data_IF_623190913099
#
_entry.id   IF_623190913099
#
_cell.length_a   1.000
_cell.length_b   1.000
_cell.length_c   1.000
_cell.angle_alpha   90.00
_cell.angle_beta   90.00
_cell.angle_gamma   90.00
#
_symmetry.space_group_name_H-M   'P 1'
#
loop_
_entity.id
_entity.type
_entity.pdbx_description
1 polymer ?
#
# COMPACT_ATOMS: atom_id res chain seq x y z
N UNK A 1 -7.49 -14.45 5.73
CA UNK A 1 -5.96 -13.60 6.29
C UNK A 1 -6.86 -12.52 6.07
N UNK A 2 -6.90 -11.54 7.43
CA UNK A 2 -7.34 -9.93 7.31
C UNK A 2 -6.11 -9.48 6.32
N UNK A 3 -6.91 -8.15 5.99
CA UNK A 3 -5.96 -7.17 4.95
C UNK A 3 -4.38 -6.81 6.01
N UNK A 4 -4.72 -6.19 6.94
CA UNK A 4 -3.19 -5.20 7.90
C UNK A 4 -2.33 -6.81 7.65
N UNK A 5 -2.70 -8.44 7.63
CA UNK A 5 -1.46 -9.08 7.75
C UNK A 5 -1.33 -8.98 6.63
N UNK A 6 -1.97 -9.04 5.09
CA UNK A 6 -1.37 -9.55 4.44
C UNK A 6 -0.64 -8.18 3.74
N UNK A 7 -0.91 -7.10 3.71
CA UNK A 7 -0.45 -5.83 3.57
C UNK A 7 1.16 -5.98 4.27
N UNK A 8 1.25 -6.04 5.59
CA UNK A 8 2.33 -6.24 6.37
C UNK A 8 3.14 -7.53 5.85
N UNK A 9 2.67 -8.27 5.94
CA UNK A 9 3.40 -9.88 5.74
C UNK A 9 3.92 -10.07 3.83
N UNK A 10 3.18 -9.85 2.77
CA UNK A 10 3.33 -9.80 1.80
C UNK A 10 3.38 -9.11 0.81
N UNK A 11 2.49 -8.07 1.02
CA UNK A 11 2.26 -6.66 -0.18
C UNK A 11 3.22 -5.48 0.29
N UNK A 12 3.71 -5.33 0.95
CA UNK A 12 4.35 -4.17 1.63
C UNK A 12 6.24 -4.67 0.88
N UNK A 13 6.38 -6.13 1.56
CA UNK A 13 7.99 -6.61 1.52
C UNK A 13 7.79 -6.46 0.20
N UNK A 14 6.98 -7.15 -1.00
CA UNK A 14 6.62 -7.36 -2.43
C UNK A 14 7.31 -6.19 -2.93
N UNK A 15 6.25 -4.77 -2.77
CA UNK A 15 6.02 -3.41 -3.13
C UNK A 15 7.55 -2.86 -2.94
N UNK A 16 8.32 -2.90 -1.84
CA UNK A 16 9.65 -2.69 -1.45
C UNK A 16 10.47 -3.16 -2.14
N UNK A 17 10.52 -4.49 -2.10
CA UNK A 17 11.76 -5.39 -2.61
C UNK A 17 11.44 -5.07 -4.26
N UNK A 18 10.56 -4.93 -5.03
CA UNK A 18 10.20 -4.28 -6.70
C UNK A 18 10.81 -3.05 -7.06
N UNK A 19 9.96 -2.11 -6.17
CA UNK A 19 10.32 -0.69 -5.98
C UNK A 19 11.24 -0.18 -5.48
N UNK A 20 12.23 0.00 -5.30
CA UNK A 20 13.81 0.14 -4.55
C UNK A 20 13.37 2.03 -4.05
N UNK A 21 12.60 2.47 -4.54
CA UNK A 21 12.53 3.63 -3.76
C UNK A 21 11.60 4.27 -2.74
N UNK A 22 10.54 2.60 -2.74
CA UNK A 22 9.49 3.04 -1.61
C UNK A 22 10.25 2.16 -0.32
N UNK A 23 9.83 2.90 0.31
CA UNK A 23 10.09 2.74 1.75
C UNK A 23 9.30 2.01 3.09
N UNK A 24 7.89 1.66 3.07
CA UNK A 24 7.27 1.53 3.19
C UNK A 24 5.91 1.25 2.93
N UNK A 25 5.18 0.16 3.34
CA UNK A 25 3.37 0.11 2.89
C UNK A 25 2.47 -0.44 3.87
N UNK A 26 1.84 0.60 4.09
CA UNK A 26 1.05 0.07 5.60
C UNK A 26 -0.21 0.23 5.39
N UNK A 27 -1.44 -0.50 5.75
CA UNK A 27 -2.69 -0.69 5.80
C UNK A 27 -3.30 -0.16 7.46
N UNK A 28 -4.72 0.58 7.16
CA UNK A 28 -5.04 1.37 8.23
C UNK A 28 -6.46 1.07 7.99
N UNK A 29 -7.40 0.73 9.01
CA UNK A 29 -8.42 0.88 9.00
C UNK A 29 -9.44 1.62 10.23
N UNK A 30 -10.07 2.39 9.84
CA UNK A 30 -10.60 3.62 11.01
C UNK A 30 -12.24 2.96 11.63
N UNK A 31 -12.66 2.28 10.85
CA UNK A 31 -14.01 1.60 11.49
C UNK A 31 -14.99 2.27 9.71
N UNK A 32 -14.82 3.09 9.53
CA UNK A 32 -15.05 3.90 8.19
C UNK A 32 -14.54 3.86 7.06
N UNK A 33 -13.22 3.75 7.08
CA UNK A 33 -12.40 3.88 5.82
C UNK A 33 -11.41 2.70 5.90
N UNK A 34 -10.65 1.82 4.90
CA UNK A 34 -9.97 1.34 5.11
C UNK A 34 -8.89 1.63 3.69
N UNK A 35 -7.74 2.11 4.45
CA UNK A 35 -6.44 2.71 3.30
C UNK A 35 -5.03 1.99 3.18
N UNK A 36 -4.49 1.76 1.99
CA UNK A 36 -3.29 1.52 2.36
C UNK A 36 -2.49 2.51 1.82
N UNK A 37 -1.21 3.02 2.48
CA UNK A 37 -0.45 4.31 2.69
C UNK A 37 1.27 3.71 1.66
N UNK A 38 1.48 4.35 0.66
CA UNK A 38 2.26 3.88 0.19
C UNK A 38 3.41 4.96 0.74
N UNK A 39 4.57 4.78 1.32
CA UNK A 39 5.63 5.97 1.72
C UNK A 39 7.13 5.33 0.62
N UNK A 40 7.38 6.59 -0.12
CA UNK A 40 8.27 6.35 -1.13
C UNK A 40 9.46 7.81 -0.76
N UNK A 41 11.17 7.44 -1.12
CA UNK A 41 11.51 8.74 -1.16
C UNK A 41 11.78 9.35 -2.94
N UNK A 42 11.33 9.87 -3.15
CA UNK A 42 11.61 10.36 -4.73
C UNK A 42 12.92 11.33 -4.99
N UNK A 43 14.11 11.32 -4.08
CA UNK A 43 15.32 11.82 -4.58
C UNK A 43 15.62 13.12 -4.02
N UNK A 44 14.34 13.89 -3.37
CA UNK A 44 14.28 15.40 -2.43
C UNK A 44 13.67 14.92 -1.44
N UNK A 45 12.60 14.27 -0.97
CA UNK A 45 12.00 14.41 0.39
C UNK A 45 11.00 13.09 0.22
N UNK A 46 10.76 12.56 1.23
CA UNK A 46 9.85 11.07 1.61
C UNK A 46 8.42 11.75 1.37
N UNK A 47 7.96 10.93 0.68
CA UNK A 47 6.38 11.38 0.04
C UNK A 47 5.37 10.16 0.52
N UNK A 48 4.19 10.31 0.33
CA UNK A 48 3.04 9.37 0.15
C UNK A 48 2.15 9.34 -0.44
N UNK A 49 1.19 8.37 -0.80
CA UNK A 49 -0.20 8.72 -1.31
C UNK A 49 -0.66 7.15 -0.91
N UNK A 50 -2.28 7.96 -0.20
CA UNK A 50 -3.01 7.07 0.04
C UNK A 50 -4.20 6.27 -0.70
N UNK A 51 -4.25 5.37 -0.99
CA UNK A 51 -5.52 4.47 -1.28
C UNK A 51 -6.28 3.94 -0.89
N UNK A 52 -7.67 4.01 -1.23
CA UNK A 52 -8.98 4.06 -0.21
C UNK A 52 -9.24 2.35 -1.38
N UNK A 53 -9.42 1.35 -0.17
CA UNK A 53 -9.30 0.07 -0.48
C UNK A 53 -10.65 -0.62 0.41
N UNK A 54 -11.02 0.44 0.45
CA UNK A 54 -12.88 -0.01 1.36
C UNK A 54 -13.52 -1.11 0.69
N UNK A 55 -13.60 -2.08 1.32
CA UNK A 55 -14.60 -2.87 1.24
C UNK A 55 -13.57 -4.03 -0.10
N UNK A 56 -12.56 -3.29 -0.27
CA UNK A 56 -11.85 -4.41 -1.33
C UNK A 56 -11.20 -5.66 -0.83
N UNK A 57 -11.44 -6.91 -1.97
CA UNK A 57 -10.99 -8.28 -1.54
C UNK A 57 -9.48 -8.07 -1.63
N UNK A 58 -8.32 -8.95 -1.44
CA UNK A 58 -7.20 -8.80 -1.22
C UNK A 58 -6.67 -8.67 -2.72
N UNK A 59 -6.99 -9.58 -3.47
CA UNK A 59 -6.86 -9.10 -5.22
C UNK A 59 -6.97 -7.97 -5.00
N UNK A 60 -8.32 -7.56 -4.86
CA UNK A 60 -8.42 -5.83 -5.28
C UNK A 60 -8.15 -4.82 -5.00
N UNK A 61 -7.89 -5.12 -3.42
CA UNK A 61 -6.92 -4.21 -2.68
C UNK A 61 -5.64 -4.17 -3.39
N UNK A 62 -4.49 -5.18 -4.36
CA UNK A 62 -3.70 -5.52 -4.58
C UNK A 62 -3.29 -4.52 -5.93
N UNK A 63 -4.78 -4.82 -6.72
CA UNK A 63 -4.71 -4.48 -7.78
C UNK A 63 -4.72 -3.03 -7.69
N UNK A 64 -5.59 -2.15 -6.76
CA UNK A 64 -5.75 -0.79 -6.60
C UNK A 64 -4.65 0.22 -6.08
N UNK A 65 -3.62 -0.89 -5.30
CA UNK A 65 -2.53 -0.33 -4.91
C UNK A 65 -1.81 -0.17 -6.18
N UNK A 66 -1.17 -1.33 -6.88
CA UNK A 66 -0.45 -1.28 -8.00
C UNK A 66 -0.36 -0.29 -8.90
N UNK A 67 -1.86 -0.46 -9.26
CA UNK A 67 -1.97 0.46 -10.18
C UNK A 67 -2.35 1.58 -9.87
N UNK A 68 -2.10 2.07 -8.62
CA UNK A 68 -1.75 3.80 -8.12
C UNK A 68 -0.59 3.95 -8.09
N UNK A 69 0.51 2.70 -7.91
CA UNK A 69 2.11 3.20 -8.29
C UNK A 69 2.29 3.07 -9.87
N UNK A 70 1.79 2.71 -10.65
CA UNK A 70 2.14 2.50 -12.32
C UNK A 70 1.43 4.12 -12.93
N UNK A 71 1.17 4.96 -12.47
CA UNK A 71 0.63 6.22 -13.08
C UNK A 71 1.71 7.39 -12.73
#
# INVERSE_FOLDING_TARGET
>A
MDKEKFVKDYLSPLIVAALGNVIDVRYTNTGSYEIVTVIWDDGKAVREVNVNVTGDSLLQLTEDVIRRLLR
#
